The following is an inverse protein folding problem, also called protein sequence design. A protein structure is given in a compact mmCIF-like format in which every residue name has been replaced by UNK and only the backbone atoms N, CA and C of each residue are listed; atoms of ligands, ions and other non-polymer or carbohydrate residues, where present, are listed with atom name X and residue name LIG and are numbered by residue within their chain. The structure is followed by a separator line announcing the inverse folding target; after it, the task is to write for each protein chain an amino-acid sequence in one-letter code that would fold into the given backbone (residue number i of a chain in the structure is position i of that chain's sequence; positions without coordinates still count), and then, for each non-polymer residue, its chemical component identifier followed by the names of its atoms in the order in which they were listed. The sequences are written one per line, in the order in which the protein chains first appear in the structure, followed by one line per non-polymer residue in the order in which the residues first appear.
data_IF_686713915604
#
_entry.id   IF_686713915604
#
_cell.length_a   1.000
_cell.length_b   1.000
_cell.length_c   1.000
_cell.angle_alpha   90.00
_cell.angle_beta   90.00
_cell.angle_gamma   90.00
#
_symmetry.space_group_name_H-M   'P 1'
#
loop_
_entity.id
_entity.type
_entity.pdbx_description
1 polymer ?
#
# COMPACT_ATOMS: atom_id res chain seq x y z
N UNK A 1 -1.08 17.92 -23.28
CA UNK A 1 -1.43 18.68 -22.22
C UNK A 1 -0.92 19.72 -21.81
N UNK A 2 -1.65 20.85 -22.02
CA UNK A 2 -1.30 22.14 -21.38
C UNK A 2 -1.04 22.22 -20.32
N UNK A 3 -0.53 22.98 -19.63
CA UNK A 3 -0.32 23.50 -18.16
C UNK A 3 -1.60 23.37 -17.14
N UNK A 4 -2.32 24.47 -18.13
CA UNK A 4 -3.84 24.60 -17.69
C UNK A 4 -4.79 24.02 -17.32
N UNK A 5 -4.73 23.02 -18.70
CA UNK A 5 -5.50 21.23 -18.67
C UNK A 5 -5.23 20.42 -17.39
N UNK A 6 -3.50 20.49 -16.90
CA UNK A 6 -3.21 19.31 -15.99
C UNK A 6 -3.35 20.19 -14.74
N UNK A 7 -3.34 21.36 -14.52
CA UNK A 7 -4.10 21.97 -13.68
C UNK A 7 -5.62 21.78 -13.03
N UNK A 8 -6.33 21.98 -13.53
CA UNK A 8 -8.11 21.43 -14.25
C UNK A 8 -8.12 20.40 -13.70
N UNK A 9 -7.67 19.10 -14.48
CA UNK A 9 -7.65 17.62 -13.90
C UNK A 9 -7.03 17.61 -12.52
N UNK A 10 -5.90 18.00 -12.23
CA UNK A 10 -5.36 17.93 -10.63
C UNK A 10 -6.62 18.59 -9.34
N UNK A 11 -7.18 19.56 -9.97
CA UNK A 11 -8.20 20.94 -9.06
C UNK A 11 -9.81 19.47 -9.02
N UNK A 12 -10.16 18.81 -10.14
CA UNK A 12 -11.01 18.34 -10.30
C UNK A 12 -11.29 16.70 -9.14
N UNK A 13 -9.82 16.34 -9.32
CA UNK A 13 -9.12 15.26 -8.82
C UNK A 13 -9.27 15.46 -7.54
N UNK A 14 -8.95 16.91 -7.19
CA UNK A 14 -8.64 17.17 -5.16
C UNK A 14 -10.32 17.24 -4.78
N UNK A 15 -10.98 17.54 -5.68
CA UNK A 15 -12.30 17.77 -4.88
C UNK A 15 -13.03 16.37 -4.77
N UNK A 16 -13.21 15.74 -6.03
CA UNK A 16 -13.71 14.40 -5.51
C UNK A 16 -12.98 13.70 -4.42
N UNK A 17 -11.59 14.02 -4.23
CA UNK A 17 -10.86 13.15 -3.06
C UNK A 17 -11.06 13.77 -1.39
N UNK A 18 -11.56 14.63 -1.34
CA UNK A 18 -11.90 15.10 -0.35
C UNK A 18 -12.78 14.52 0.44
N UNK A 19 -13.97 13.68 -0.17
CA UNK A 19 -15.39 13.17 0.67
C UNK A 19 -14.72 11.61 0.87
N UNK A 20 -13.06 11.07 0.82
CA UNK A 20 -12.59 10.01 0.81
C UNK A 20 -12.33 9.35 2.34
N UNK A 21 -12.98 8.59 2.86
CA UNK A 21 -13.12 8.38 4.55
C UNK A 21 -12.59 6.80 4.72
N UNK A 22 -11.92 6.53 5.99
CA UNK A 22 -11.52 5.78 6.32
C UNK A 22 -11.97 4.95 7.95
N UNK A 23 -12.53 4.37 8.35
CA UNK A 23 -12.11 3.60 9.58
C UNK A 23 -11.36 3.51 10.67
N UNK A 24 -10.90 4.04 11.36
CA UNK A 24 -10.15 4.80 11.96
C UNK A 24 -8.74 5.53 12.07
N UNK A 25 -9.11 5.84 10.78
CA UNK A 25 -7.95 6.73 9.89
C UNK A 25 -8.71 8.15 9.58
N UNK A 26 -8.06 9.06 9.53
CA UNK A 26 -7.97 10.06 9.18
C UNK A 26 -7.54 10.72 7.62
N UNK A 27 -7.96 10.61 6.49
CA UNK A 27 -7.68 10.58 5.55
C UNK A 27 -8.10 12.37 4.78
N UNK A 28 -6.76 13.05 4.26
CA UNK A 28 -6.82 14.08 4.18
C UNK A 28 -6.30 13.94 2.30
N UNK A 29 -7.38 15.01 1.88
CA UNK A 29 -6.74 15.17 0.39
C UNK A 29 -6.00 16.21 0.24
N UNK A 30 -5.30 16.02 -0.58
CA UNK A 30 -3.96 17.13 -0.93
C UNK A 30 -3.72 17.25 -2.87
N UNK A 31 -3.20 18.37 -3.01
CA UNK A 31 -3.14 18.54 -4.34
C UNK A 31 -2.40 16.88 -5.37
N UNK A 32 -1.55 16.23 -4.88
CA UNK A 32 -1.03 15.37 -5.33
C UNK A 32 -1.09 14.05 -4.77
N UNK A 33 -2.54 13.94 -3.96
CA UNK A 33 -2.82 12.55 -3.01
C UNK A 33 -3.48 12.19 -1.75
N UNK A 34 -3.03 11.35 -0.83
CA UNK A 34 -4.03 11.27 0.00
C UNK A 34 -2.54 11.11 1.06
N UNK A 35 -2.97 11.73 2.18
CA UNK A 35 -2.31 11.58 3.37
C UNK A 35 -3.14 11.15 4.65
N UNK A 36 -2.89 9.58 4.84
CA UNK A 36 -3.19 8.75 6.15
C UNK A 36 -2.34 9.13 7.17
N UNK A 37 -3.70 9.82 8.61
CA UNK A 37 -3.43 9.92 9.96
C UNK A 37 -3.68 8.97 10.69
N UNK A 38 -2.97 8.89 11.38
CA UNK A 38 -3.82 7.73 13.03
C UNK A 38 -3.30 8.73 14.27
N UNK A 39 -4.89 9.00 14.32
CA UNK A 39 -5.01 10.48 15.20
C UNK A 39 -3.95 11.54 14.52
N UNK A 40 -3.46 12.45 15.55
CA UNK A 40 -2.49 13.48 15.10
C UNK A 40 -1.11 12.83 13.89
N UNK A 41 -0.91 11.99 13.91
CA UNK A 41 0.93 11.26 13.40
C UNK A 41 0.12 11.20 11.90
N UNK A 42 1.24 11.19 10.85
CA UNK A 42 1.07 11.14 9.53
C UNK A 42 2.14 9.69 8.87
N UNK A 43 0.79 8.83 8.83
CA UNK A 43 1.78 7.40 8.77
C UNK A 43 1.94 6.81 7.25
N UNK A 44 0.84 7.35 6.63
CA UNK A 44 1.54 7.14 5.16
C UNK A 44 0.81 8.08 4.51
N UNK A 45 0.90 7.76 2.68
CA UNK A 45 0.55 8.64 1.63
C UNK A 45 0.74 7.98 0.52
N UNK A 46 -0.71 7.94 -0.44
CA UNK A 46 -0.77 7.83 -1.56
C UNK A 46 -0.44 9.24 -2.57
N UNK A 47 0.38 9.27 -3.52
CA UNK A 47 0.62 10.31 -4.23
C UNK A 47 0.47 10.03 -5.96
N UNK A 48 0.05 10.83 -6.65
CA UNK A 48 0.04 10.71 -7.53
C UNK A 48 1.20 11.42 -8.31
N UNK A 49 1.91 11.06 -9.71
CA UNK A 49 2.51 11.30 -9.95
C UNK A 49 2.89 11.27 -11.30
N UNK A 50 3.00 12.69 -11.82
CA UNK A 50 3.17 13.07 -13.46
C UNK A 50 4.48 13.14 -13.84
N UNK A 51 4.20 12.25 -15.36
CA UNK A 51 5.59 11.48 -16.09
C UNK A 51 5.46 12.31 -16.76
N UNK A 52 6.81 13.14 -16.65
CA UNK A 52 6.84 14.20 -17.85
C UNK A 52 6.68 13.76 -18.66
N UNK A 53 7.76 13.04 -19.44
CA UNK A 53 8.18 12.48 -20.99
C UNK A 53 6.71 11.72 -21.21
N UNK A 54 5.92 10.79 -20.42
CA UNK A 54 4.60 10.09 -20.77
C UNK A 54 3.47 10.89 -20.67
N UNK A 55 4.02 11.59 -20.27
CA UNK A 55 2.32 12.93 -19.99
C UNK A 55 1.11 12.18 -19.89
N UNK A 56 1.77 11.29 -18.40
CA UNK A 56 0.30 10.30 -17.44
C UNK A 56 0.69 10.27 -16.62
N UNK A 57 -0.03 9.98 -15.55
CA UNK A 57 0.34 10.26 -14.09
C UNK A 57 0.14 8.38 -13.92
N UNK A 58 1.09 8.28 -12.97
CA UNK A 58 1.11 7.03 -11.48
C UNK A 58 0.60 7.67 -10.37
N UNK A 59 0.14 5.80 -9.65
CA UNK A 59 0.05 5.52 -8.17
C UNK A 59 1.21 5.45 -7.53
N UNK A 60 1.93 6.11 -6.15
CA UNK A 60 2.89 5.44 -5.29
C UNK A 60 2.28 5.64 -4.14
N UNK A 61 2.25 4.31 -3.59
CA UNK A 61 1.70 4.20 -1.74
C UNK A 61 2.94 3.95 -0.87
N UNK A 62 3.13 4.61 -0.09
CA UNK A 62 4.30 4.43 0.86
C UNK A 62 3.56 4.30 2.83
N UNK A 63 3.72 3.82 3.91
CA UNK A 63 3.66 3.71 4.67
C UNK A 63 4.75 3.08 5.86
N UNK A 64 5.19 4.29 6.49
CA UNK A 64 6.27 4.71 6.78
C UNK A 64 6.00 5.17 8.48
N UNK A 65 4.84 4.59 9.17
CA UNK A 65 4.00 5.53 10.43
C UNK A 65 3.46 4.48 10.93
N UNK A 66 3.09 4.05 12.12
CA UNK A 66 1.84 3.72 12.75
C UNK A 66 2.57 2.24 13.79
N UNK A 67 1.79 1.94 14.30
CA UNK A 67 2.40 0.33 15.24
C UNK A 67 2.82 -0.71 14.80
N UNK A 68 2.11 -1.24 13.45
CA UNK A 68 3.06 -2.31 12.53
C UNK A 68 4.78 -1.82 12.33
N UNK A 69 4.47 -0.51 11.80
CA UNK A 69 6.04 -0.13 11.05
C UNK A 69 6.96 0.31 12.35
N UNK A 70 6.54 0.58 13.92
CA UNK A 70 7.16 0.97 15.01
C UNK A 70 7.87 -0.63 15.24
N UNK A 71 7.11 -1.94 15.39
CA UNK A 71 7.44 -2.45 15.61
C UNK A 71 8.59 -3.12 14.69
N UNK A 72 8.70 -3.41 13.28
CA UNK A 72 9.35 -3.48 12.37
C UNK A 72 10.96 -2.76 13.00
N UNK A 73 10.60 -1.51 12.93
CA UNK A 73 11.40 -0.72 13.57
C UNK A 73 12.90 -1.13 14.23
N UNK A 74 12.16 -1.70 15.38
CA UNK A 74 13.05 -2.29 16.72
C UNK A 74 13.64 -3.84 16.30
N UNK A 75 13.49 -3.98 14.98
CA UNK A 75 14.16 -5.82 14.82
C UNK A 75 15.38 -4.94 12.89
N UNK A 76 16.32 -5.33 13.65
CA UNK A 76 17.57 -5.13 12.37
C UNK A 76 17.74 -6.61 11.66
N UNK A 77 17.00 -6.68 10.37
CA UNK A 77 17.34 -7.78 9.67
C UNK A 77 18.63 -8.35 9.32
N UNK A 78 19.07 -9.47 9.09
CA UNK A 78 20.27 -9.51 9.21
C UNK A 78 20.93 -9.20 6.99
N UNK A 79 20.06 -9.15 6.71
CA UNK A 79 19.86 -8.93 4.86
C UNK A 79 18.98 -7.45 4.53
N UNK A 80 19.64 -6.59 3.52
CA UNK A 80 18.94 -5.73 3.35
C UNK A 80 17.93 -6.26 2.71
N UNK A 81 16.94 -5.07 2.67
CA UNK A 81 15.11 -4.68 2.47
C UNK A 81 15.13 -4.92 0.65
N UNK A 82 14.26 -5.13 0.46
CA UNK A 82 13.21 -5.12 -1.22
C UNK A 82 13.15 -4.14 -1.17
N UNK A 83 12.72 -3.22 -0.25
CA UNK A 83 12.53 -1.79 -0.60
C UNK A 83 14.41 -0.68 -0.47
N UNK A 84 14.46 0.31 -1.06
CA UNK A 84 15.42 1.19 -0.95
C UNK A 84 14.59 2.45 -0.26
N UNK A 85 14.28 2.41 0.75
CA UNK A 85 12.89 3.42 1.40
C UNK A 85 12.94 3.13 2.86
N UNK A 86 12.78 3.99 3.85
CA UNK A 86 12.45 3.70 5.58
C UNK A 86 11.05 3.67 5.31
N UNK A 87 9.66 2.89 4.37
CA UNK A 87 9.05 2.68 4.70
C UNK A 87 8.86 1.08 4.50
N UNK A 88 7.75 0.50 5.46
CA UNK A 88 7.92 -0.98 5.71
C UNK A 88 7.38 -1.61 4.66
N UNK A 89 5.95 -0.86 3.50
CA UNK A 89 5.42 -0.73 2.60
C UNK A 89 5.64 0.43 1.85
N UNK A 90 5.68 -0.38 0.20
CA UNK A 90 5.92 0.62 -0.57
C UNK A 90 5.64 0.12 -1.95
N UNK A 91 3.99 0.46 -3.21
CA UNK A 91 4.34 -0.24 -3.99
C UNK A 91 4.17 1.38 -5.13
N UNK A 92 4.06 0.79 -6.76
CA UNK A 92 4.12 1.94 -7.50
C UNK A 92 3.10 1.28 -8.73
N UNK A 93 2.24 1.88 -9.06
CA UNK A 93 1.61 1.27 -10.73
C UNK A 93 2.73 1.47 -11.76
N UNK A 94 3.42 2.31 -11.70
CA UNK A 94 4.22 2.09 -13.04
C UNK A 94 5.42 1.14 -12.99
N UNK A 95 4.97 0.39 -14.76
CA UNK A 95 5.79 -0.60 -14.97
C UNK A 95 4.78 -1.99 -14.41
N UNK A 96 4.01 -1.51 -13.73
CA UNK A 96 2.86 -2.99 -13.11
C UNK A 96 1.77 -2.52 -14.38
N UNK A 97 1.17 -3.93 -14.86
CA UNK A 97 -0.34 -4.45 -15.54
C UNK A 97 -1.40 -4.30 -14.58
N UNK A 98 -1.64 -3.22 -13.87
CA UNK A 98 -2.29 -3.37 -12.21
C UNK A 98 -3.84 -2.50 -13.17
N UNK A 99 -4.58 -3.69 -13.56
CA UNK A 99 -5.82 -3.28 -14.48
C UNK A 99 -6.61 -2.52 -13.27
N UNK A 100 -6.53 -2.26 -11.88
CA UNK A 100 -7.49 -1.39 -11.13
C UNK A 100 -7.14 0.04 -11.07
N UNK A 101 -6.17 0.11 -11.55
CA UNK A 101 -5.49 1.92 -11.67
C UNK A 101 -5.83 2.29 -13.59
N UNK A 102 -5.50 1.40 -14.51
CA UNK A 102 -5.23 1.44 -15.50
C UNK A 102 -5.50 0.05 -16.40
N UNK A 103 -5.82 0.39 -17.37
CA UNK A 103 -6.25 -0.53 -18.61
C UNK A 103 -4.75 -0.64 -19.43
N UNK A 104 -3.53 0.42 -19.32
CA UNK A 104 -2.61 0.15 -20.21
C UNK A 104 -1.76 -0.57 -19.68
N UNK A 105 -0.10 -0.71 -20.44
CA UNK A 105 0.74 -2.03 -19.91
C UNK A 105 1.80 -1.13 -18.88
N UNK A 106 1.11 0.18 -18.76
CA UNK A 106 2.47 0.65 -18.47
C UNK A 106 2.02 1.02 -16.70
N UNK A 107 0.75 0.85 -16.57
CA UNK A 107 0.48 0.81 -15.21
C UNK A 107 0.24 3.04 -15.02
N UNK A 108 -0.21 3.02 -15.73
CA UNK A 108 -0.37 4.53 -16.24
C UNK A 108 -1.78 5.19 -16.40
N UNK A 109 -2.03 6.22 -16.12
CA UNK A 109 -3.43 6.89 -16.61
C UNK A 109 -2.93 8.34 -17.44
N UNK A 110 -3.28 8.17 -18.42
CA UNK A 110 -2.56 9.15 -19.91
C UNK A 110 -3.67 10.36 -19.25
N UNK A 111 -2.86 11.30 -19.14
CA UNK A 111 -3.25 12.79 -19.56
C UNK A 111 -4.57 12.73 -19.89
N UNK A 112 -5.91 13.25 -19.18
CA UNK A 112 -6.95 12.99 -20.10
C UNK A 112 -7.24 14.54 -20.74
N UNK A 113 -7.87 14.58 -21.87
CA UNK A 113 -8.77 15.40 -22.65
C UNK A 113 -9.72 16.35 -21.33
N UNK A 114 -10.05 17.44 -22.01
CA UNK A 114 -10.62 18.41 -20.92
C UNK A 114 -12.22 17.25 -20.51
N UNK A 115 -13.02 16.78 -21.75
CA UNK A 115 -14.30 16.32 -21.66
C UNK A 115 -14.31 14.88 -21.05
N UNK A 116 -12.96 14.03 -20.52
CA UNK A 116 -12.70 12.80 -20.13
C UNK A 116 -12.09 13.22 -18.68
N UNK A 117 -12.12 14.45 -18.14
CA UNK A 117 -11.82 14.57 -16.74
C UNK A 117 -12.46 13.94 -15.61
N UNK A 118 -13.91 14.18 -15.98
CA UNK A 118 -15.00 13.43 -14.98
C UNK A 118 -14.90 11.78 -14.91
N UNK A 119 -14.94 11.76 -15.96
CA UNK A 119 -14.61 9.81 -16.21
C UNK A 119 -13.80 8.96 -15.60
N UNK A 120 -12.22 9.83 -15.63
CA UNK A 120 -11.46 9.67 -15.21
C UNK A 120 -11.11 9.95 -13.65
N UNK A 121 -11.30 10.89 -13.23
CA UNK A 121 -11.20 11.32 -12.08
C UNK A 121 -12.03 10.56 -11.26
N UNK A 122 -13.43 10.15 -11.76
CA UNK A 122 -14.41 8.58 -11.48
C UNK A 122 -13.79 7.30 -11.20
N UNK A 123 -13.18 7.21 -11.98
CA UNK A 123 -12.45 5.94 -12.22
C UNK A 123 -11.22 5.78 -11.14
N UNK A 124 -10.48 6.81 -10.99
CA UNK A 124 -9.28 6.89 -10.23
C UNK A 124 -10.41 6.94 -8.75
N UNK A 125 -11.03 7.58 -8.56
CA UNK A 125 -11.86 7.72 -6.82
C UNK A 125 -12.03 6.15 -6.69
N UNK A 126 -12.83 5.69 -7.56
CA UNK A 126 -13.40 3.70 -7.49
C UNK A 126 -12.44 3.04 -7.32
N UNK A 127 -11.08 3.31 -7.97
CA UNK A 127 -9.52 2.57 -7.45
C UNK A 127 -9.56 2.74 -6.42
N UNK A 128 -9.05 4.06 -5.56
CA UNK A 128 -8.65 4.43 -4.30
C UNK A 128 -9.80 3.87 -3.48
N UNK A 129 -10.86 3.74 -3.50
CA UNK A 129 -11.83 3.45 -2.84
C UNK A 129 -11.78 1.99 -2.53
N UNK A 130 -11.69 1.44 -3.48
CA UNK A 130 -11.94 -0.22 -3.68
C UNK A 130 -11.15 -0.97 -3.13
N UNK A 131 -9.52 -0.48 -3.45
CA UNK A 131 -8.85 -1.36 -3.40
C UNK A 131 -7.24 -0.22 -2.70
N UNK A 132 -6.77 0.24 -3.46
CA UNK A 132 -5.35 1.09 -2.99
C UNK A 132 -5.49 1.80 -1.38
N UNK A 133 -7.25 2.74 -0.76
CA UNK A 133 -7.20 2.99 0.07
C UNK A 133 -7.41 1.49 1.68
N UNK A 134 -7.84 0.69 1.28
CA UNK A 134 -8.22 -0.42 1.76
C UNK A 134 -6.21 -0.97 1.78
N UNK A 135 -5.73 -1.37 1.09
CA UNK A 135 -4.71 -2.01 0.69
C UNK A 135 -3.41 -1.22 1.84
N UNK A 136 -3.23 -0.10 2.15
CA UNK A 136 -2.43 0.95 2.64
C UNK A 136 -3.12 0.88 4.37
N UNK A 137 -4.51 1.11 4.62
CA UNK A 137 -5.17 1.12 5.71
C UNK A 137 -4.61 0.02 6.42
N UNK A 138 -4.84 -1.47 5.19
CA UNK A 138 -4.52 -2.84 6.10
C UNK A 138 -3.09 -3.01 6.43
N UNK A 139 -2.09 -1.73 6.17
CA UNK A 139 -0.68 -1.78 6.80
C UNK A 139 -0.39 -1.29 8.26
N UNK A 140 -1.76 -0.52 8.26
CA UNK A 140 -1.62 0.36 9.59
C UNK A 140 -2.77 -0.01 10.38
N UNK A 141 -3.86 -1.11 10.38
CA UNK A 141 -4.52 -1.38 10.97
C UNK A 141 -4.89 -2.51 10.37
N UNK A 142 -4.38 -4.08 10.88
CA UNK A 142 -4.46 -5.18 9.97
C UNK A 142 -5.56 -5.34 10.08
N UNK A 143 -6.33 -6.62 9.25
CA UNK A 143 -7.14 -7.11 8.54
C UNK A 143 -6.87 -8.73 8.09
N UNK A 144 -7.61 -9.92 7.69
CA UNK A 144 -7.19 -11.11 7.88
C UNK A 144 -6.90 -10.53 6.04
N UNK A 145 -7.27 -9.28 5.15
CA UNK A 145 -6.79 -9.35 3.63
C UNK A 145 -5.76 -8.87 3.91
N UNK A 146 -5.34 -8.24 4.84
CA UNK A 146 -3.92 -7.76 5.09
C UNK A 146 -2.38 -9.03 4.99
N UNK A 147 -3.13 -9.96 5.46
CA UNK A 147 -1.97 -11.39 4.78
C UNK A 147 -2.29 -11.89 3.46
N UNK A 148 -3.25 -11.64 3.00
CA UNK A 148 -3.60 -11.95 1.21
C UNK A 148 -2.72 -10.96 0.93
N UNK A 149 -2.62 -9.56 1.30
CA UNK A 149 -2.06 -8.22 0.37
C UNK A 149 -0.61 -8.92 0.51
N UNK A 150 -0.17 -9.82 1.39
CA UNK A 150 1.43 -9.61 1.75
C UNK A 150 1.53 -11.28 0.65
N UNK A 151 0.93 -11.78 0.73
CA UNK A 151 0.99 -13.27 0.20
C UNK A 151 1.02 -13.02 -1.14
N UNK A 152 0.00 -12.02 -2.04
CA UNK A 152 0.15 -11.52 -3.91
C UNK A 152 1.38 -10.82 -3.81
N UNK A 153 1.97 -10.17 -3.07
CA UNK A 153 2.57 -8.80 -3.45
C UNK A 153 3.74 -8.43 -2.15
N UNK A 154 4.52 -9.99 -2.25
CA UNK A 154 5.65 -9.37 -0.98
C UNK A 154 6.77 -8.99 -0.92
N UNK A 155 6.72 -8.90 -2.77
CA UNK A 155 7.95 -7.49 -2.90
C UNK A 155 7.19 -5.98 -2.51
N UNK A 156 6.39 -5.46 -2.11
CA UNK A 156 6.11 -4.33 -1.86
C UNK A 156 6.08 -4.49 -0.50
N UNK A 157 6.53 -5.14 0.51
CA UNK A 157 7.18 -5.02 1.74
C UNK A 157 8.57 -4.84 2.09
N UNK A 158 9.13 -4.30 2.72
CA UNK A 158 10.67 -4.34 2.95
C UNK A 158 11.23 -5.83 3.63
N UNK A 159 10.27 -6.08 4.78
CA UNK A 159 10.80 -7.21 5.30
C UNK A 159 9.42 -8.14 5.36
N UNK A 160 8.96 -8.92 4.56
CA UNK A 160 7.64 -9.45 4.80
C UNK A 160 7.47 -10.54 5.68
N UNK A 161 8.12 -11.03 6.29
CA UNK A 161 8.14 -12.26 7.39
C UNK A 161 8.42 -11.34 8.69
N UNK A 162 9.04 -10.41 8.52
CA UNK A 162 8.46 -9.68 9.77
C UNK A 162 7.44 -8.24 9.84
N UNK A 163 7.17 -7.86 8.61
CA UNK A 163 5.86 -7.16 8.52
C UNK A 163 4.53 -8.29 9.45
N UNK A 164 4.76 -9.32 8.57
CA UNK A 164 3.41 -10.20 9.12
C UNK A 164 3.68 -10.94 10.66
N UNK A 165 4.75 -11.03 11.31
CA UNK A 165 5.24 -10.78 12.61
C UNK A 165 4.45 -10.04 13.31
N UNK A 166 4.57 -9.06 12.83
CA UNK A 166 4.40 -7.67 13.89
C UNK A 166 2.92 -6.93 13.87
N UNK A 167 2.56 -7.52 11.95
CA UNK A 167 1.03 -7.38 12.11
C UNK A 167 0.00 -8.49 13.36
N UNK A 168 0.65 -9.77 13.16
CA UNK A 168 -0.34 -10.62 14.18
C UNK A 168 -0.29 -10.49 15.55
N UNK A 169 1.27 -10.29 15.74
CA UNK A 169 1.14 -9.45 17.43
C UNK A 169 0.68 -8.29 17.42
N UNK A 170 0.18 -7.93 17.05
CA UNK A 170 -0.80 -6.37 17.35
C UNK A 170 -2.72 -6.75 17.13
N UNK A 171 -2.60 -7.87 16.01
CA UNK A 171 -3.94 -8.48 16.12
C UNK A 171 -3.86 -9.90 15.69
N UNK A 172 -3.63 -11.04 16.56
CA UNK A 172 -3.92 -12.25 16.35
C UNK A 172 -4.57 -12.69 15.55
N UNK A 173 -6.00 -13.10 15.76
CA UNK A 173 -7.25 -13.21 14.57
C UNK A 173 -7.14 -13.01 13.40
N UNK A 174 -5.95 -12.39 13.06
CA UNK A 174 -6.00 -12.23 11.63
C UNK A 174 -4.92 -13.31 10.62
N UNK A 175 -4.64 -14.28 11.18
CA UNK A 175 -3.97 -15.15 10.52
C UNK A 175 -4.31 -16.59 11.37
N UNK A 176 -4.97 -17.51 10.34
CA UNK A 176 -5.19 -18.83 10.60
C UNK A 176 -3.90 -20.12 10.28
N UNK A 177 -3.65 -21.30 11.26
CA UNK A 177 -2.89 -21.91 10.96
C UNK A 177 -2.41 -22.19 9.81
N UNK A 178 -3.52 -22.37 8.70
CA UNK A 178 -3.23 -22.60 7.85
C UNK A 178 -2.57 -21.93 6.64
N UNK A 179 -3.21 -20.39 7.17
CA UNK A 179 -2.52 -19.43 6.43
C UNK A 179 -1.08 -19.41 6.50
N UNK A 180 -0.93 -19.44 7.91
CA UNK A 180 0.78 -19.30 8.58
C UNK A 180 1.54 -20.26 7.99
N UNK A 181 1.18 -21.73 7.63
CA UNK A 181 1.61 -22.72 6.79
C UNK A 181 1.95 -22.09 5.44
N UNK A 182 1.11 -21.18 4.83
CA UNK A 182 1.62 -21.23 3.62
C UNK A 182 2.38 -20.16 3.54
N UNK A 183 2.31 -18.90 4.33
CA UNK A 183 3.62 -18.05 4.81
C UNK A 183 4.57 -18.62 4.84
N UNK A 184 4.65 -19.74 5.73
CA UNK A 184 6.25 -20.27 5.80
C UNK A 184 6.65 -21.28 4.81
N UNK A 185 6.30 -21.59 4.04
CA UNK A 185 6.16 -21.89 2.69
C UNK A 185 6.75 -21.39 1.37
N UNK A 186 6.43 -19.91 1.65
CA UNK A 186 6.64 -19.13 0.37
C UNK A 186 7.96 -18.22 0.56
N UNK A 187 8.59 -18.86 -0.68
CA UNK A 187 10.13 -18.56 -0.81
C UNK A 187 10.45 -16.93 -0.89
N UNK A 188 9.15 -16.17 -1.44
CA UNK A 188 9.26 -15.20 -1.81
C UNK A 188 8.89 -13.98 -0.13
N UNK A 189 8.73 -14.67 0.71
CA UNK A 189 8.50 -14.19 1.95
C UNK A 189 9.69 -14.32 3.28
N UNK A 190 9.67 -16.06 2.80
CA UNK A 190 10.94 -16.78 3.60
C UNK A 190 12.30 -16.67 2.92
N UNK A 191 12.94 -15.68 2.94
CA UNK A 191 14.48 -15.24 2.23
C UNK A 191 15.58 -16.04 3.15
N UNK A 192 15.74 -15.10 4.19
CA UNK A 192 16.67 -15.91 5.03
C UNK A 192 15.68 -16.40 5.88
N UNK A 193 16.27 -18.11 5.95
CA UNK A 193 15.33 -19.13 6.56
C UNK A 193 15.13 -18.62 8.19
N UNK A 194 16.77 -18.99 8.91
CA UNK A 194 17.00 -19.01 10.32
C UNK A 194 16.21 -17.76 10.84
N UNK A 195 16.63 -16.64 10.01
CA UNK A 195 15.64 -15.46 10.39
C UNK A 195 14.19 -15.29 10.55
N UNK A 196 13.99 -15.56 9.24
CA UNK A 196 12.38 -15.11 8.83
C UNK A 196 11.43 -16.28 9.43
N UNK A 197 12.16 -17.67 9.61
CA UNK A 197 10.98 -18.69 10.45
C UNK A 197 10.86 -18.44 11.67
N UNK A 198 12.53 -18.09 12.00
CA UNK A 198 12.55 -17.48 13.68
C UNK A 198 11.09 -16.65 14.44
N UNK A 199 10.84 -16.20 13.07
CA UNK A 199 9.73 -14.88 13.60
C UNK A 199 8.75 -15.91 12.89
N UNK A 200 8.51 -16.11 12.65
CA UNK A 200 7.00 -16.72 11.86
C UNK A 200 6.44 -18.19 12.89
N UNK A 201 7.50 -18.89 13.40
CA UNK A 201 7.11 -20.10 14.22
C UNK A 201 6.73 -19.32 15.43
N UNK A 202 6.75 -18.35 16.04
CA UNK A 202 6.74 -17.56 17.28
C UNK A 202 5.29 -17.53 17.22
N UNK A 203 4.76 -17.04 16.03
CA UNK A 203 2.92 -17.29 15.54
C UNK A 203 2.54 -18.28 15.81
N UNK A 204 2.87 -19.47 15.57
CA UNK A 204 2.21 -21.22 15.83
C UNK A 204 0.97 -21.25 17.18
N UNK A 205 1.54 -20.25 17.98
CA UNK A 205 1.12 -20.04 19.50
C UNK A 205 0.04 -19.51 19.35
N UNK A 206 0.15 -18.49 18.17
CA UNK A 206 -1.29 -17.42 18.77
C UNK A 206 -2.08 -17.53 17.26
N UNK A 207 -1.84 -18.35 16.35
CA UNK A 207 -2.58 -18.47 15.02
C UNK A 207 -3.91 -19.56 15.42
N UNK A 208 -5.15 -18.69 15.43
CA UNK A 208 -6.31 -18.92 15.43
C UNK A 208 -6.42 -20.57 14.58
N UNK A 209 -6.99 -21.66 15.53
CA UNK A 209 -7.15 -23.23 15.00
C UNK A 209 -8.32 -23.23 14.23
#
# INVERSE_FOLDING_TARGET
MSKEERIYFENELLARLKSLEWPGLTLTAVKKGLKFRLGKELVAQLDFQYLVKAQAYTLLGRVFGGPIFECCSKIVPPYRSNLGSDACFSFTTSGRQDKRFSTNVYGTISAPEIEEVGAVCSHIRAALENYYIPLVAGCILPSQRTIEDVLASPTDYAYPALFIRCAVAFKPEIISKEKLKEVMSNKKIVKNKDFDLSLLSVLEDLAVG
#
